data_IF_900599214009
#
_entry.id   IF_900599214009
#
_cell.length_a   1.000
_cell.length_b   1.000
_cell.length_c   1.000
_cell.angle_alpha   90.00
_cell.angle_beta   90.00
_cell.angle_gamma   90.00
#
_symmetry.space_group_name_H-M   'P 1'
#
loop_
_entity.id
_entity.type
_entity.pdbx_description
1 polymer ?
#
# COMPACT_ATOMS: atom_id res chain seq x y z
N UNK A 1 -16.73 -21.00 21.69
CA UNK A 1 -15.96 -19.58 22.00
C UNK A 1 -15.65 -18.97 20.80
N UNK A 2 -16.45 -17.66 20.67
CA UNK A 2 -16.22 -17.42 19.34
C UNK A 2 -14.31 -16.29 19.72
N UNK A 3 -13.80 -16.90 18.56
CA UNK A 3 -12.58 -15.96 18.73
C UNK A 3 -12.45 -14.32 18.43
N UNK A 4 -12.15 -13.47 19.22
CA UNK A 4 -12.40 -12.42 19.09
C UNK A 4 -11.36 -11.41 17.89
N UNK A 5 -11.49 -11.82 16.75
CA UNK A 5 -10.45 -11.86 15.79
C UNK A 5 -10.20 -9.94 15.71
N UNK A 6 -11.22 -9.18 16.07
CA UNK A 6 -11.62 -8.08 16.35
C UNK A 6 -10.36 -7.47 17.18
N UNK A 7 -9.43 -8.15 17.75
CA UNK A 7 -8.32 -7.59 19.07
C UNK A 7 -6.79 -7.72 18.54
N UNK A 8 -6.63 -7.99 17.25
CA UNK A 8 -5.45 -8.47 16.61
C UNK A 8 -4.79 -7.32 15.86
N UNK A 9 -5.98 -6.35 15.35
CA UNK A 9 -5.21 -5.38 14.61
C UNK A 9 -5.00 -4.25 15.68
N UNK A 10 -4.18 -3.75 16.43
CA UNK A 10 -3.72 -2.44 17.28
C UNK A 10 -3.71 -1.18 16.41
N UNK A 11 -5.14 -0.69 15.96
CA UNK A 11 -5.23 0.81 16.40
C UNK A 11 -4.40 1.77 15.45
N UNK A 12 -3.31 1.44 14.81
CA UNK A 12 -2.89 1.86 13.81
C UNK A 12 -3.35 1.43 12.28
N UNK A 13 -4.49 1.65 12.17
CA UNK A 13 -5.58 1.54 10.39
C UNK A 13 -4.99 2.81 10.08
N UNK A 14 -4.11 3.62 10.38
CA UNK A 14 -3.78 4.93 10.04
C UNK A 14 -2.38 4.61 9.14
N UNK A 15 -1.29 4.06 10.15
CA UNK A 15 0.04 3.94 9.41
C UNK A 15 0.01 2.54 8.78
N UNK A 16 1.39 3.00 8.09
CA UNK A 16 2.03 1.29 6.82
C UNK A 16 2.64 1.41 7.40
N UNK A 17 3.45 -0.03 8.08
CA UNK A 17 4.17 -0.31 8.70
C UNK A 17 5.48 -0.69 7.33
N UNK A 18 6.53 0.15 6.51
CA UNK A 18 7.33 -0.12 5.73
C UNK A 18 8.33 -1.09 5.96
N UNK A 19 8.02 -1.79 7.47
CA UNK A 19 9.07 -3.07 7.94
C UNK A 19 8.40 -4.55 7.84
N UNK A 20 7.24 -4.17 7.38
CA UNK A 20 6.10 -5.53 6.80
C UNK A 20 6.02 -5.68 5.59
N UNK A 21 6.93 -6.35 4.66
CA UNK A 21 6.40 -7.04 3.61
C UNK A 21 5.45 -7.66 2.92
N UNK A 22 4.53 -8.09 3.86
CA UNK A 22 3.03 -8.36 4.06
C UNK A 22 2.28 -7.21 3.44
N UNK A 23 2.02 -5.89 4.29
CA UNK A 23 1.32 -4.62 4.27
C UNK A 23 2.11 -4.13 2.95
N UNK A 24 3.33 -3.61 2.99
CA UNK A 24 3.84 -3.09 1.30
C UNK A 24 2.95 -4.14 0.01
N UNK A 25 3.38 -5.13 0.09
CA UNK A 25 2.19 -6.05 -0.97
C UNK A 25 1.33 -5.89 -1.18
N UNK A 26 0.51 -5.85 -0.04
CA UNK A 26 -0.89 -5.81 0.00
C UNK A 26 -1.29 -3.79 -1.10
N UNK A 27 -0.47 -3.17 -0.07
CA UNK A 27 -0.20 -1.91 -0.39
C UNK A 27 -0.21 -1.17 -1.10
N UNK A 28 0.92 -1.98 -2.44
CA UNK A 28 1.13 -1.82 -3.82
C UNK A 28 -0.53 -2.53 -4.62
N UNK A 29 -0.42 -3.55 -4.33
CA UNK A 29 -1.80 -4.55 -5.00
C UNK A 29 -2.73 -3.43 -4.52
N UNK A 30 -3.39 -2.96 -4.22
CA UNK A 30 -4.55 -1.90 -3.70
C UNK A 30 -4.40 -0.13 -4.73
N UNK A 31 -2.80 0.07 -4.59
CA UNK A 31 -2.86 1.10 -5.45
C UNK A 31 -2.52 1.10 -6.68
N UNK A 32 -2.02 0.00 -7.27
CA UNK A 32 -1.38 -0.36 -8.61
C UNK A 32 -0.33 0.28 -8.83
N UNK A 33 0.85 -0.19 -7.58
CA UNK A 33 2.27 0.23 -7.68
C UNK A 33 3.04 -0.99 -6.94
N UNK A 34 4.27 -0.65 -7.12
CA UNK A 34 5.52 -1.53 -7.18
C UNK A 34 5.62 -1.55 -5.67
N UNK A 35 6.22 -2.73 -4.79
CA UNK A 35 6.35 -2.73 -3.72
C UNK A 35 7.89 -1.58 -3.84
N UNK A 36 8.18 -1.67 -4.14
CA UNK A 36 9.78 -0.83 -3.89
C UNK A 36 9.16 0.66 -4.53
N UNK A 37 8.37 0.94 -4.96
CA UNK A 37 7.36 2.43 -4.83
C UNK A 37 7.18 2.46 -3.51
N UNK A 38 5.93 1.65 -2.59
CA UNK A 38 5.82 1.95 -1.60
C UNK A 38 6.98 2.24 -0.71
N UNK A 39 8.07 1.49 -0.71
CA UNK A 39 9.15 1.94 0.16
C UNK A 39 9.96 3.05 0.07
N UNK A 40 9.95 3.64 -1.49
CA UNK A 40 10.15 4.98 -1.73
C UNK A 40 8.88 6.42 -1.56
N UNK A 41 8.02 5.79 -1.36
CA UNK A 41 6.87 6.65 -0.91
C UNK A 41 7.07 6.74 0.82
N UNK A 42 7.79 5.52 1.57
CA UNK A 42 7.49 5.37 2.93
C UNK A 42 8.47 6.29 3.04
N UNK A 43 9.86 5.85 2.31
CA UNK A 43 10.94 7.08 2.77
C UNK A 43 10.65 8.50 2.57
N UNK A 44 10.15 9.12 1.71
CA UNK A 44 9.50 10.33 1.36
C UNK A 44 8.28 11.07 2.06
N UNK A 45 7.59 10.26 2.29
CA UNK A 45 5.95 11.28 3.15
C UNK A 45 6.25 10.44 4.80
N UNK A 46 7.08 9.44 4.84
CA UNK A 46 6.35 8.61 6.31
C UNK A 46 5.40 7.78 6.12
N UNK A 47 5.02 7.27 7.21
CA UNK A 47 4.07 5.91 7.21
C UNK A 47 2.80 6.28 7.47
N UNK A 48 2.29 7.28 7.21
CA UNK A 48 1.32 7.93 7.18
C UNK A 48 0.31 7.15 5.95
N UNK A 49 -0.82 6.42 6.26
CA UNK A 49 -1.38 5.76 5.21
C UNK A 49 -2.13 6.45 3.94
N UNK A 50 -3.12 8.10 4.75
CA UNK A 50 -3.67 8.51 3.99
C UNK A 50 -2.80 9.66 3.09
N UNK A 51 -1.38 9.79 3.16
CA UNK A 51 -0.36 10.44 2.58
C UNK A 51 -0.27 9.39 1.30
N UNK A 52 0.51 8.80 1.81
CA UNK A 52 1.19 7.42 0.62
C UNK A 52 -0.23 6.77 -0.22
N UNK A 53 -1.75 6.98 0.23
CA UNK A 53 -2.42 6.60 -0.87
C UNK A 53 -2.65 7.64 -1.64
N UNK A 54 -2.56 9.08 -1.24
CA UNK A 54 -2.44 10.24 -2.43
C UNK A 54 -1.21 10.04 -3.05
N UNK A 55 -0.15 10.15 -2.85
CA UNK A 55 1.15 9.97 -3.61
C UNK A 55 1.18 8.69 -4.07
N UNK A 56 0.50 7.83 -3.92
CA UNK A 56 0.31 6.37 -4.80
C UNK A 56 -0.29 6.49 -5.86
N UNK A 57 -1.64 7.25 -5.74
CA UNK A 57 -2.46 7.92 -6.84
C UNK A 57 -2.01 8.62 -7.75
N UNK A 58 -1.22 9.68 -7.42
CA UNK A 58 -0.35 10.57 -8.29
C UNK A 58 0.71 10.09 -9.25
N UNK A 59 1.69 9.02 -8.04
CA UNK A 59 2.55 8.15 -8.64
C UNK A 59 1.83 7.09 -10.01
N UNK A 60 0.48 6.76 -9.40
CA UNK A 60 0.11 5.84 -10.66
C UNK A 60 -0.38 7.19 -12.01
N UNK A 61 -1.10 7.77 -11.42
CA UNK A 61 -1.92 8.57 -12.93
C UNK A 61 -0.27 9.60 -13.87
N UNK A 62 0.79 9.36 -12.69
CA UNK A 62 1.57 10.13 -13.42
C UNK A 62 3.14 9.13 -14.72
N UNK A 63 2.74 7.64 -14.01
CA UNK A 63 3.32 6.85 -14.84
C UNK A 63 2.35 6.22 -15.96
N UNK A 64 1.13 6.48 -15.92
CA UNK A 64 0.09 6.00 -17.06
C UNK A 64 -0.28 7.29 -17.82
N UNK A 65 -0.06 6.90 -19.66
CA UNK A 65 -1.22 7.11 -19.96
C UNK A 65 -1.80 5.89 -20.97
N UNK A 66 -0.92 4.65 -20.47
CA UNK A 66 -1.10 3.49 -21.29
C UNK A 66 -1.04 1.96 -20.79
N UNK A 67 -0.54 1.68 -19.88
CA UNK A 67 -0.16 0.50 -19.44
C UNK A 67 -1.04 -0.19 -18.24
N UNK A 68 -1.92 -1.32 -18.98
CA UNK A 68 -2.89 -1.89 -17.99
C UNK A 68 -1.93 -2.37 -16.69
N UNK A 69 -2.83 -2.07 -15.73
CA UNK A 69 -2.09 -2.70 -14.23
C UNK A 69 -2.08 -4.23 -14.50
N UNK A 70 -1.10 -5.11 -14.49
CA UNK A 70 -0.80 -6.55 -14.45
C UNK A 70 -2.54 -7.06 -13.89
N UNK A 71 -3.13 -7.58 -14.87
CA UNK A 71 -3.89 -8.90 -15.08
C UNK A 71 -3.12 -9.89 -15.00
N UNK A 72 -3.46 -11.06 -13.55
CA UNK A 72 -2.80 -12.00 -13.56
C UNK A 72 -3.30 -13.06 -14.63
N UNK A 73 -2.52 -13.15 -15.82
CA UNK A 73 -3.26 -14.07 -16.97
C UNK A 73 -3.01 -15.51 -16.30
N UNK A 74 -3.46 -16.56 -15.84
CA UNK A 74 -3.56 -17.46 -15.63
C UNK A 74 -4.48 -18.07 -14.67
#
# INVERSE_FOLDING_TARGET
MTADAAKLYPRHRDRISGSEDYVVRYFARQNGITPAQVHQLIKRYGSNRAKLVAAAKELRTSLRPDVPPDVPKT
#
